data_IF_334336735998
#
_entry.id   IF_334336735998
#
_cell.length_a   1.000
_cell.length_b   1.000
_cell.length_c   1.000
_cell.angle_alpha   90.00
_cell.angle_beta   90.00
_cell.angle_gamma   90.00
#
_symmetry.space_group_name_H-M   'P 1'
#
loop_
_entity.id
_entity.type
_entity.pdbx_description
1 polymer ?
#
# COMPACT_ATOMS: atom_id res chain seq x y z
N UNK A 1 -19.36 -3.99 9.22
CA UNK A 1 -18.82 -4.44 8.09
C UNK A 1 -17.91 -6.37 8.34
N UNK A 2 -18.23 -7.05 7.72
CA UNK A 2 -17.59 -8.26 7.80
C UNK A 2 -16.40 -8.27 7.23
N UNK A 3 -15.03 -8.54 7.42
CA UNK A 3 -14.00 -8.64 7.15
C UNK A 3 -13.79 -9.08 5.65
N UNK A 4 -14.14 -10.27 5.64
CA UNK A 4 -14.47 -11.24 4.56
C UNK A 4 -14.74 -10.54 2.96
N UNK A 5 -15.70 -9.89 3.18
CA UNK A 5 -16.63 -9.10 2.40
C UNK A 5 -15.54 -7.89 1.41
N UNK A 6 -15.34 -7.25 2.87
CA UNK A 6 -14.10 -6.32 2.55
C UNK A 6 -12.87 -6.79 1.51
N UNK A 7 -12.06 -8.34 2.62
CA UNK A 7 -10.99 -8.53 1.70
C UNK A 7 -10.90 -8.31 0.09
N UNK A 8 -12.49 -9.55 -0.05
CA UNK A 8 -13.13 -10.06 -1.26
C UNK A 8 -13.11 -9.26 -2.16
N UNK A 9 -13.41 -7.67 -2.09
CA UNK A 9 -13.24 -6.45 -2.81
C UNK A 9 -11.81 -5.47 -2.48
N UNK A 10 -11.25 -5.77 -1.81
CA UNK A 10 -10.05 -5.34 -2.08
C UNK A 10 -8.81 -6.54 -2.45
N UNK A 11 -9.11 -8.06 -2.67
CA UNK A 11 -8.30 -8.97 -3.04
C UNK A 11 -7.11 -8.55 -4.46
N UNK A 12 -7.99 -7.72 -5.26
CA UNK A 12 -6.82 -7.74 -6.31
C UNK A 12 -6.39 -6.35 -6.33
N UNK A 13 -6.83 -5.24 -5.01
CA UNK A 13 -5.94 -4.48 -5.16
C UNK A 13 -4.73 -4.18 -4.73
N UNK A 14 -3.40 -3.92 -4.95
CA UNK A 14 -2.14 -4.21 -4.13
C UNK A 14 -2.15 -3.59 -2.84
N UNK A 15 -2.17 -1.88 -3.50
CA UNK A 15 -2.32 -1.30 -2.05
C UNK A 15 -4.24 -0.55 -1.78
N UNK A 16 -4.68 -0.07 -0.63
CA UNK A 16 -5.51 0.90 -0.80
C UNK A 16 -5.51 1.91 0.56
N UNK A 17 -6.34 3.06 0.02
CA UNK A 17 -6.64 4.02 0.92
C UNK A 17 -7.85 3.59 2.10
N UNK A 18 -7.73 4.20 3.26
CA UNK A 18 -8.43 3.85 4.12
C UNK A 18 -9.75 4.93 4.06
N UNK A 19 -9.89 5.98 2.85
CA UNK A 19 -10.57 6.51 2.33
C UNK A 19 -11.38 5.74 1.20
N UNK A 20 -11.34 4.84 1.21
CA UNK A 20 -11.95 3.77 -0.18
C UNK A 20 -12.93 3.03 1.22
N UNK A 21 -12.79 2.88 2.36
CA UNK A 21 -13.65 2.26 3.46
C UNK A 21 -14.97 3.22 3.87
N UNK A 22 -14.08 4.46 3.62
CA UNK A 22 -15.31 5.59 4.24
C UNK A 22 -16.32 5.81 3.32
N UNK A 23 -16.28 5.42 1.65
CA UNK A 23 -17.35 5.93 0.65
C UNK A 23 -18.45 5.30 1.01
N UNK A 24 -18.22 3.76 2.01
CA UNK A 24 -20.03 2.78 2.29
C UNK A 24 -20.06 2.67 3.54
N UNK A 25 -19.77 3.22 4.51
CA UNK A 25 -19.49 3.33 5.93
C UNK A 25 -20.41 4.85 6.39
N UNK A 26 -21.31 4.29 7.49
CA UNK A 26 -22.04 5.38 8.32
C UNK A 26 -21.08 6.40 9.28
N UNK A 27 -19.95 5.63 9.79
CA UNK A 27 -18.79 6.23 10.85
C UNK A 27 -17.98 6.20 10.67
N UNK A 28 -16.55 7.20 10.16
CA UNK A 28 -15.38 6.93 9.91
C UNK A 28 -14.34 6.37 10.96
N UNK A 29 -14.94 6.85 12.21
CA UNK A 29 -14.55 6.29 13.55
C UNK A 29 -14.35 5.14 14.23
N UNK A 30 -15.44 4.11 13.51
CA UNK A 30 -15.68 2.87 13.22
C UNK A 30 -14.75 2.14 12.18
N UNK A 31 -14.59 3.02 11.62
CA UNK A 31 -13.90 2.01 10.39
C UNK A 31 -12.17 2.25 11.20
N UNK A 32 -11.38 3.54 11.58
CA UNK A 32 -10.42 3.32 12.05
C UNK A 32 -10.52 2.62 13.08
N UNK A 33 -11.36 2.12 14.02
CA UNK A 33 -11.21 0.98 15.14
C UNK A 33 -11.19 -0.01 14.16
N UNK A 34 -12.20 -0.38 13.37
CA UNK A 34 -11.44 -1.90 12.97
C UNK A 34 -10.58 -1.95 11.71
N UNK A 35 -10.06 -0.84 11.21
CA UNK A 35 -8.35 -1.47 10.67
C UNK A 35 -7.48 -1.22 11.58
N UNK A 36 -7.24 -0.65 12.68
CA UNK A 36 -6.95 -1.14 13.73
C UNK A 36 -6.41 -2.45 14.33
N UNK A 37 -7.98 -2.62 14.62
CA UNK A 37 -8.04 -4.25 14.77
C UNK A 37 -7.64 -5.38 13.81
N UNK A 38 -7.77 -5.19 12.56
CA UNK A 38 -7.45 -5.95 11.43
C UNK A 38 -6.12 -5.74 11.38
N UNK A 39 -5.10 -4.74 11.93
CA UNK A 39 -3.52 -4.59 11.55
C UNK A 39 -3.07 -5.43 12.68
N UNK A 40 -3.86 -5.45 14.12
CA UNK A 40 -3.21 -5.90 14.99
C UNK A 40 -3.63 -7.65 14.92
N UNK A 41 -4.41 -7.75 14.50
CA UNK A 41 -4.72 -9.02 13.81
C UNK A 41 -3.98 -9.43 12.74
N UNK A 42 -3.20 -8.93 12.46
CA UNK A 42 -2.56 -9.34 11.36
C UNK A 42 -3.07 -9.51 9.82
N UNK A 43 -4.20 -8.80 9.54
CA UNK A 43 -5.18 -9.24 8.48
C UNK A 43 -4.92 -8.43 7.32
N UNK A 44 -4.36 -7.17 8.13
CA UNK A 44 -3.94 -6.10 6.75
C UNK A 44 -2.69 -5.42 7.74
N UNK A 45 -1.80 -4.85 6.82
CA UNK A 45 -0.72 -4.25 7.02
C UNK A 45 -0.68 -2.99 6.66
N UNK A 46 -0.16 -2.29 7.51
CA UNK A 46 -0.48 -0.38 7.72
C UNK A 46 1.11 -0.24 6.98
N UNK A 47 1.01 0.81 5.87
CA UNK A 47 2.56 0.98 5.08
C UNK A 47 2.92 2.17 5.37
N UNK A 48 1.67 3.12 5.85
CA UNK A 48 1.70 5.05 6.28
C UNK A 48 0.42 4.79 6.62
N UNK A 49 0.64 6.18 7.98
CA UNK A 49 -1.17 6.26 8.31
C UNK A 49 -1.76 6.72 6.66
N UNK A 50 -3.14 5.73 7.00
CA UNK A 50 -3.77 5.91 5.49
C UNK A 50 -3.80 4.75 4.78
N UNK A 51 -2.89 4.54 4.12
CA UNK A 51 -2.15 3.19 3.33
C UNK A 51 -1.93 2.16 4.03
N UNK A 52 -2.94 1.52 3.14
CA UNK A 52 -3.06 -0.31 3.96
C UNK A 52 -2.45 -1.24 2.55
N UNK A 53 -2.48 -2.45 3.08
CA UNK A 53 -2.29 -3.63 1.90
C UNK A 53 -2.55 -5.05 2.85
N UNK A 54 -3.55 -5.73 1.99
CA UNK A 54 -4.01 -7.35 2.55
C UNK A 54 -2.66 -7.65 2.92
N UNK A 55 -2.58 -8.50 3.96
CA UNK A 55 -1.87 -9.54 4.45
C UNK A 55 -1.98 -10.75 3.63
N UNK A 56 -1.40 -11.91 3.50
CA UNK A 56 -1.26 -12.76 2.68
C UNK A 56 -2.42 -14.10 4.35
N UNK A 57 -3.21 -14.57 3.58
CA UNK A 57 -3.55 -14.86 2.35
C UNK A 57 -4.63 -14.31 1.51
N UNK A 58 -4.91 -13.10 2.43
CA UNK A 58 -6.80 -12.47 1.67
C UNK A 58 -5.69 -11.61 0.59
N UNK A 59 -4.73 -11.56 -0.07
CA UNK A 59 -4.42 -10.56 -1.02
C UNK A 59 -4.18 -11.77 -2.24
N UNK A 60 -4.47 -11.49 -3.39
CA UNK A 60 -3.58 -12.11 -4.81
C UNK A 60 -2.27 -12.05 -4.77
N UNK A 61 -1.71 -10.70 -4.52
CA UNK A 61 -0.39 -10.85 -5.30
C UNK A 61 0.16 -10.00 -4.08
N UNK A 62 1.61 -9.68 -3.69
CA UNK A 62 2.27 -9.09 -2.77
C UNK A 62 2.57 -7.24 -3.80
N UNK A 63 2.44 -6.27 -3.27
CA UNK A 63 2.42 -5.05 -3.85
C UNK A 63 4.31 -5.06 -4.30
N UNK A 64 4.20 -4.59 -5.66
CA UNK A 64 5.83 -4.09 -6.09
C UNK A 64 6.41 -3.05 -5.05
N UNK A 65 7.37 -3.00 -4.97
CA UNK A 65 8.48 -2.19 -4.35
C UNK A 65 8.21 -1.14 -4.33
N UNK A 66 8.35 -0.59 -5.76
CA UNK A 66 7.91 0.71 -6.55
C UNK A 66 6.35 1.25 -6.35
N UNK A 67 5.41 0.62 -6.06
CA UNK A 67 4.04 0.99 -6.29
C UNK A 67 4.00 1.31 -5.21
N UNK A 68 4.23 0.75 -3.56
CA UNK A 68 4.41 1.03 -2.72
C UNK A 68 5.05 2.73 -2.65
N UNK A 69 6.73 2.60 -3.40
CA UNK A 69 6.98 3.80 -3.11
C UNK A 69 6.54 4.79 -3.86
N UNK A 70 5.68 5.01 -5.03
CA UNK A 70 5.18 6.06 -5.24
C UNK A 70 3.55 6.25 -4.51
N UNK A 71 3.39 5.75 -3.53
CA UNK A 71 1.84 5.82 -2.63
C UNK A 71 2.23 6.28 -1.36
N UNK A 72 3.20 6.01 -1.05
CA UNK A 72 4.08 6.34 0.26
C UNK A 72 3.87 8.20 0.07
N UNK A 73 4.81 9.04 -1.19
CA UNK A 73 4.47 9.96 -1.38
C UNK A 73 3.72 10.47 -2.34
N UNK A 74 2.92 10.97 -2.33
CA UNK A 74 1.85 11.60 -3.79
C UNK A 74 3.14 12.34 -4.53
N UNK A 75 2.96 12.15 -5.88
CA UNK A 75 3.67 13.60 -6.55
C UNK A 75 5.04 12.88 -6.65
N UNK A 76 6.08 11.67 -5.92
CA UNK A 76 6.94 11.40 -6.33
C UNK A 76 7.50 10.06 -6.89
N UNK A 77 8.59 10.33 -7.67
CA UNK A 77 9.22 9.06 -8.86
C UNK A 77 10.12 8.14 -7.99
N UNK A 78 10.05 7.33 -8.15
CA UNK A 78 11.01 6.33 -8.65
C UNK A 78 12.20 7.08 -9.34
N UNK A 79 13.26 7.17 -8.93
CA UNK A 79 14.32 8.08 -9.39
C UNK A 79 15.81 7.58 -8.99
N UNK A 80 17.05 8.27 -9.18
CA UNK A 80 18.29 7.88 -9.15
C UNK A 80 18.73 6.40 -9.65
N UNK A 81 19.46 5.93 -8.80
CA UNK A 81 20.08 4.96 -9.08
C UNK A 81 19.06 3.47 -9.40
N UNK A 82 17.62 3.56 -8.70
CA UNK A 82 16.91 2.84 -8.73
C UNK A 82 16.40 2.44 -10.47
N UNK A 83 16.55 4.14 -10.83
CA UNK A 83 15.60 4.91 -11.84
C UNK A 83 16.57 3.71 -13.29
N UNK A 84 18.36 4.11 -12.91
CA UNK A 84 19.20 3.35 -13.82
C UNK A 84 18.79 2.31 -13.65
N UNK A 85 18.76 0.95 -12.81
CA UNK A 85 19.13 -0.19 -12.19
C UNK A 85 17.99 -0.53 -13.33
N UNK A 86 16.65 -0.17 -12.99
CA UNK A 86 15.73 -0.20 -13.58
C UNK A 86 15.36 -0.75 -15.05
N UNK A 87 16.06 0.51 -15.88
CA UNK A 87 16.29 0.87 -17.26
C UNK A 87 17.68 -0.32 -17.89
N UNK A 88 18.56 -0.61 -16.86
CA UNK A 88 19.73 -1.75 -17.75
C UNK A 88 20.89 -0.75 -17.61
N UNK A 89 20.82 0.77 -17.15
CA UNK A 89 21.87 1.75 -17.51
C UNK A 89 22.71 1.71 -16.99
N UNK A 90 22.94 0.52 -15.24
CA UNK A 90 24.26 0.67 -14.41
C UNK A 90 23.58 -1.40 -14.60
N UNK A 91 25.20 -2.16 -14.44
CA UNK A 91 25.12 -3.33 -13.94
C UNK A 91 24.89 -3.72 -12.45
N UNK A 92 25.02 -2.65 -11.36
CA UNK A 92 24.63 -2.51 -9.71
C UNK A 92 23.08 -2.99 -9.77
N UNK A 93 23.52 -3.81 -8.43
CA UNK A 93 21.90 -4.51 -7.95
C UNK A 93 21.72 -3.35 -7.28
N UNK A 94 20.59 -2.59 -7.43
CA UNK A 94 20.38 -1.59 -6.29
C UNK A 94 19.33 -2.02 -5.23
N UNK A 95 18.89 -2.38 -4.06
CA UNK A 95 18.60 -2.54 -3.45
C UNK A 95 17.18 -1.84 -2.61
N UNK A 96 17.81 -0.24 -2.67
CA UNK A 96 16.68 0.73 -1.73
C UNK A 96 16.34 1.25 -3.38
N UNK A 97 15.02 1.19 -3.18
CA UNK A 97 14.00 2.10 -4.02
C UNK A 97 14.17 3.57 -3.46
N UNK A 98 15.03 4.49 -3.92
CA UNK A 98 14.06 5.75 -3.92
C UNK A 98 13.55 6.62 -4.88
N UNK A 99 12.48 7.31 -4.22
CA UNK A 99 11.90 8.58 -5.10
C UNK A 99 12.47 10.04 -4.68
N UNK A 100 11.85 11.04 -5.79
CA UNK A 100 12.52 12.06 -5.68
C UNK A 100 11.18 12.55 -6.26
N UNK A 101 10.83 13.88 -5.72
CA UNK A 101 10.07 14.72 -5.55
C UNK A 101 10.12 16.49 -5.17
N UNK A 102 9.26 17.49 -5.92
CA UNK A 102 9.39 18.87 -5.55
C UNK A 102 8.90 19.06 -3.94
N UNK A 103 10.01 19.64 -3.44
CA UNK A 103 9.60 20.07 -1.32
C UNK A 103 8.53 21.37 -1.81
#
# INVERSE_FOLDING_TARGET
MYFQQVAKQLTDLPLFESGLLYAGADNPQKVQRQLADWVRAGKVIQLRRGLYTLAAPYRSKPPHSYLIANQLVQGSYVSLQMALSHYGLIPEHVAVVTSVTTG
#
